data_IF_494779320377
#
_entry.id   IF_494779320377
#
_cell.length_a   1.000
_cell.length_b   1.000
_cell.length_c   1.000
_cell.angle_alpha   90.00
_cell.angle_beta   90.00
_cell.angle_gamma   90.00
#
_symmetry.space_group_name_H-M   'P 1'
#
loop_
_entity.id
_entity.type
_entity.pdbx_description
1 polymer ?
#
# COMPACT_ATOMS: atom_id res chain seq x y z
N UNK A 1 -14.86 -18.91 4.92
CA UNK A 1 -15.22 -17.45 4.76
C UNK A 1 -13.93 -16.38 5.48
N UNK A 2 -13.76 -15.76 5.45
CA UNK A 2 -13.04 -14.67 6.49
C UNK A 2 -13.60 -13.77 7.46
N UNK A 3 -13.58 -14.41 8.45
CA UNK A 3 -14.34 -14.30 9.83
C UNK A 3 -14.11 -12.68 10.00
N UNK A 4 -14.47 -11.51 10.02
CA UNK A 4 -14.58 -10.03 10.68
C UNK A 4 -14.13 -9.69 12.16
N UNK A 5 -15.17 -10.44 12.87
CA UNK A 5 -14.84 -10.35 14.35
C UNK A 5 -13.60 -10.91 14.82
N UNK A 6 -13.03 -11.84 14.14
CA UNK A 6 -11.68 -12.43 14.69
C UNK A 6 -10.71 -11.68 14.49
N UNK A 7 -10.80 -11.05 12.97
CA UNK A 7 -10.00 -9.81 12.76
C UNK A 7 -9.54 -8.64 13.84
N UNK A 8 -10.91 -8.26 14.01
CA UNK A 8 -11.81 -7.11 15.23
C UNK A 8 -10.78 -7.22 15.98
N UNK A 9 -11.08 -8.68 17.03
CA UNK A 9 -10.55 -9.14 18.09
C UNK A 9 -9.02 -9.30 18.28
N UNK A 10 -8.58 -10.35 16.85
CA UNK A 10 -7.25 -10.30 16.94
C UNK A 10 -6.40 -9.01 16.79
N UNK A 11 -6.79 -8.13 16.84
CA UNK A 11 -5.97 -6.64 16.57
C UNK A 11 -6.82 -5.56 17.51
N UNK A 12 -7.70 -5.82 18.43
CA UNK A 12 -7.77 -4.84 19.20
C UNK A 12 -8.65 -3.77 18.63
N UNK A 13 -9.16 -4.09 17.22
CA UNK A 13 -9.43 -2.78 16.41
C UNK A 13 -10.73 -2.20 16.86
N UNK A 14 -10.70 -0.57 17.70
CA UNK A 14 -12.02 0.03 17.74
C UNK A 14 -12.99 0.55 15.61
N UNK A 15 -13.79 -0.30 15.40
CA UNK A 15 -14.38 -0.19 14.57
C UNK A 15 -15.56 0.87 15.06
N UNK A 16 -15.95 1.94 15.81
CA UNK A 16 -16.80 3.50 16.08
C UNK A 16 -16.18 3.99 14.42
N UNK A 17 -14.53 4.25 14.38
CA UNK A 17 -14.91 5.26 13.41
C UNK A 17 -15.25 5.00 11.91
N UNK A 18 -15.80 5.38 11.37
CA UNK A 18 -16.98 4.64 10.50
C UNK A 18 -15.61 4.68 8.73
N UNK A 19 -15.12 5.80 9.00
CA UNK A 19 -13.58 5.56 8.52
C UNK A 19 -12.55 4.69 8.45
N UNK A 20 -12.69 3.70 8.83
CA UNK A 20 -12.19 2.37 9.03
C UNK A 20 -13.33 1.20 8.71
N UNK A 21 -14.56 0.78 9.61
CA UNK A 21 -15.43 0.26 9.35
C UNK A 21 -16.23 -0.43 8.34
N UNK A 22 -16.24 1.06 7.48
CA UNK A 22 -17.21 1.30 6.28
C UNK A 22 -15.79 0.32 5.41
N UNK A 23 -15.05 0.64 4.60
CA UNK A 23 -14.21 -0.26 4.02
C UNK A 23 -13.62 -1.64 4.27
N UNK A 24 -13.25 -1.68 5.59
CA UNK A 24 -13.42 -2.80 6.04
C UNK A 24 -13.97 -3.95 6.46
N UNK A 25 -15.50 -3.28 6.08
CA UNK A 25 -16.84 -4.46 5.95
C UNK A 25 -17.23 -4.70 4.60
N UNK A 26 -17.13 -3.80 3.78
CA UNK A 26 -17.64 -3.70 2.17
C UNK A 26 -16.37 -4.64 1.86
N UNK A 27 -14.96 -4.30 1.98
CA UNK A 27 -14.09 -5.29 1.43
C UNK A 27 -14.07 -6.44 1.95
N UNK A 28 -14.40 -7.15 3.20
CA UNK A 28 -14.51 -8.55 3.65
C UNK A 28 -15.75 -9.22 2.94
N UNK A 29 -16.65 -8.41 3.19
CA UNK A 29 -17.80 -8.63 2.54
C UNK A 29 -17.75 -9.11 0.88
N UNK A 30 -17.49 -8.28 0.00
CA UNK A 30 -16.51 -8.65 -1.29
C UNK A 30 -16.19 -10.04 -1.36
N UNK A 31 -14.92 -10.37 -0.47
CA UNK A 31 -14.05 -11.41 -0.47
C UNK A 31 -14.51 -12.10 -0.06
N UNK A 32 -15.76 -12.36 0.21
CA UNK A 32 -16.10 -13.55 1.08
C UNK A 32 -17.23 -14.02 -0.14
N UNK A 33 -18.19 -12.72 -0.75
CA UNK A 33 -19.54 -13.52 -1.12
C UNK A 33 -19.02 -13.43 -2.78
N UNK A 34 -17.99 -12.51 -3.18
CA UNK A 34 -18.02 -12.50 -4.90
C UNK A 34 -16.90 -12.92 -5.11
N UNK A 35 -15.63 -13.16 -4.68
CA UNK A 35 -14.50 -12.83 -4.84
C UNK A 35 -13.92 -14.55 -4.88
N UNK A 36 -14.57 -15.79 -4.59
CA UNK A 36 -14.64 -17.05 -4.75
C UNK A 36 -12.91 -17.57 -4.22
N UNK A 37 -12.63 -16.85 -3.26
CA UNK A 37 -11.35 -17.62 -2.93
C UNK A 37 -11.58 -18.85 -2.79
N UNK A 38 -10.15 -20.01 -3.24
CA UNK A 38 -9.89 -20.87 -2.50
C UNK A 38 -9.69 -20.32 -1.02
N UNK A 39 -9.43 -21.97 -0.24
CA UNK A 39 -8.82 -21.87 1.21
C UNK A 39 -7.72 -21.23 1.19
N UNK A 40 -6.69 -21.43 0.28
CA UNK A 40 -5.43 -20.23 0.71
C UNK A 40 -5.52 -19.02 0.50
N UNK A 41 -6.34 -18.73 -0.46
CA UNK A 41 -6.81 -17.35 -1.07
C UNK A 41 -7.69 -16.45 0.42
N UNK A 42 -8.05 -17.53 0.57
CA UNK A 42 -8.92 -16.94 2.13
C UNK A 42 -7.83 -16.21 2.90
N UNK A 43 -7.06 -17.26 3.58
CA UNK A 43 -5.93 -17.37 4.58
C UNK A 43 -4.68 -16.51 4.29
N UNK A 44 -4.19 -15.84 2.62
CA UNK A 44 -3.74 -14.89 2.38
C UNK A 44 -4.36 -13.31 2.00
N UNK A 45 -5.95 -13.29 1.82
CA UNK A 45 -6.67 -11.80 2.21
C UNK A 45 -6.44 -11.63 3.29
N UNK A 46 -6.91 -12.79 4.30
CA UNK A 46 -7.31 -12.11 6.07
C UNK A 46 -5.78 -11.90 6.51
N UNK A 47 -4.88 -12.51 5.88
CA UNK A 47 -3.31 -12.57 6.52
C UNK A 47 -2.99 -11.17 6.46
N UNK A 48 -2.89 -10.34 4.67
CA UNK A 48 -2.52 -8.76 4.09
C UNK A 48 -3.71 -8.08 5.04
N UNK A 49 -4.81 -8.86 5.07
CA UNK A 49 -5.75 -7.15 5.76
C UNK A 49 -5.28 -6.88 7.21
N UNK A 50 -5.37 -8.27 8.09
CA UNK A 50 -4.61 -7.72 9.02
C UNK A 50 -2.88 -7.14 9.10
N UNK A 51 -1.69 -7.42 8.15
CA UNK A 51 -1.35 -6.26 8.13
C UNK A 51 -1.17 -4.95 7.83
N UNK A 52 -2.49 -4.94 6.70
CA UNK A 52 -2.56 -3.25 6.31
C UNK A 52 -2.80 -2.49 7.36
N UNK A 53 -3.85 -3.17 8.50
CA UNK A 53 -4.46 -3.12 9.57
C UNK A 53 -3.65 -2.36 10.55
N UNK A 54 -2.56 -3.31 10.86
CA UNK A 54 -1.69 -3.19 11.80
C UNK A 54 -1.01 -2.06 11.47
N UNK A 55 -0.24 -2.09 10.20
CA UNK A 55 0.42 -0.78 9.62
C UNK A 55 -0.03 0.26 9.78
N UNK A 56 -1.22 0.78 9.78
CA UNK A 56 -2.34 1.80 9.79
C UNK A 56 -2.20 2.18 11.17
N UNK A 57 -1.98 1.36 12.46
CA UNK A 57 -2.35 1.79 13.57
C UNK A 57 -0.83 2.11 14.39
N UNK A 58 0.95 1.43 13.68
CA UNK A 58 1.78 2.09 13.75
C UNK A 58 2.10 3.09 12.78
N UNK A 59 1.56 3.57 11.59
CA UNK A 59 1.55 4.94 11.20
C UNK A 59 0.87 6.20 12.12
N UNK A 60 0.10 5.40 12.12
CA UNK A 60 -0.65 6.86 13.13
C UNK A 60 -0.08 6.79 14.70
N UNK A 61 0.83 5.92 15.32
CA UNK A 61 1.17 6.10 16.72
C UNK A 61 2.88 6.81 16.20
N UNK A 62 3.83 6.57 15.07
CA UNK A 62 4.84 7.11 14.77
C UNK A 62 4.61 8.78 14.17
N UNK A 63 3.48 9.09 13.32
CA UNK A 63 3.07 10.25 12.89
C UNK A 63 2.72 11.39 13.98
N UNK A 64 1.97 10.91 15.36
CA UNK A 64 1.98 11.58 15.99
C UNK A 64 2.93 12.12 16.96
N UNK A 65 4.12 11.18 16.65
CA UNK A 65 5.84 11.65 17.24
C UNK A 65 6.17 12.66 16.67
N UNK A 66 5.94 12.96 15.32
CA UNK A 66 5.94 13.89 14.70
C UNK A 66 6.06 15.37 15.09
N UNK A 67 7.11 16.35 15.32
CA UNK A 67 6.70 17.45 15.25
C UNK A 67 6.44 18.08 14.40
N UNK A 68 6.93 18.00 13.04
CA UNK A 68 6.41 18.71 12.00
C UNK A 68 6.34 18.19 11.10
N UNK A 69 5.78 17.60 10.96
CA UNK A 69 5.29 16.70 9.69
C UNK A 69 5.14 17.15 8.21
N UNK A 70 6.20 16.52 7.69
CA UNK A 70 6.27 17.05 5.76
C UNK A 70 6.12 16.26 4.90
N UNK A 71 5.52 16.62 4.00
CA UNK A 71 6.17 16.44 2.05
C UNK A 71 6.56 17.15 1.61
N UNK A 72 7.79 16.87 1.29
CA UNK A 72 8.63 17.95 0.46
C UNK A 72 8.14 17.93 -1.10
N UNK A 73 7.29 19.21 -1.61
CA UNK A 73 7.20 19.49 -2.54
C UNK A 73 6.95 18.39 -3.95
N UNK A 74 5.68 17.36 -3.70
CA UNK A 74 5.36 16.47 -4.39
C UNK A 74 4.90 16.52 -5.52
N UNK A 75 5.66 15.73 -6.63
CA UNK A 75 5.27 15.62 -7.79
C UNK A 75 4.11 14.04 -8.32
N UNK A 76 3.04 14.22 -8.82
CA UNK A 76 2.24 13.71 -9.15
C UNK A 76 2.25 13.08 -10.87
N UNK A 77 2.78 12.01 -10.66
CA UNK A 77 2.67 11.33 -12.55
C UNK A 77 1.62 11.05 -12.22
N UNK A 78 0.55 11.53 -12.84
CA UNK A 78 -0.90 11.03 -13.59
C UNK A 78 -0.93 10.76 -14.88
N UNK A 79 -2.40 9.71 -15.00
CA UNK A 79 -3.03 9.57 -16.44
C UNK A 79 -3.25 8.34 -16.24
N UNK A 80 -4.21 7.88 -17.12
CA UNK A 80 -4.95 6.76 -17.91
C UNK A 80 -4.12 5.58 -17.84
N UNK A 81 -4.62 3.96 -17.33
CA UNK A 81 -4.08 3.00 -17.57
C UNK A 81 -3.22 2.74 -18.99
N UNK A 82 -1.73 2.56 -19.37
CA UNK A 82 -1.37 2.03 -20.45
C UNK A 82 -0.82 3.55 -21.02
N UNK A 83 -0.75 4.30 -20.71
CA UNK A 83 -0.51 5.53 -20.90
C UNK A 83 1.27 6.29 -20.76
N UNK A 84 2.05 5.11 -20.79
CA UNK A 84 3.34 5.45 -20.42
C UNK A 84 4.06 6.28 -19.37
N UNK A 85 2.55 5.79 -18.48
CA UNK A 85 3.00 6.99 -16.69
C UNK A 85 4.31 5.86 -16.31
N UNK A 86 4.51 4.67 -15.97
CA UNK A 86 5.45 3.99 -15.67
C UNK A 86 6.26 3.90 -16.36
N UNK A 87 6.93 4.74 -17.78
CA UNK A 87 8.14 4.89 -18.32
C UNK A 87 8.50 6.03 -17.63
N UNK A 88 7.86 7.08 -18.10
CA UNK A 88 7.73 8.58 -17.23
C UNK A 88 8.38 8.87 -16.05
N UNK A 89 7.83 7.37 -14.95
CA UNK A 89 7.81 7.67 -13.91
C UNK A 89 9.54 7.29 -13.73
N UNK A 90 9.68 6.03 -14.02
CA UNK A 90 10.69 5.82 -13.84
C UNK A 90 12.24 6.47 -14.36
N UNK A 91 11.48 6.86 -15.56
CA UNK A 91 12.82 8.11 -16.31
C UNK A 91 13.22 9.26 -15.03
N UNK A 92 11.97 9.42 -14.65
CA UNK A 92 12.20 10.93 -13.36
C UNK A 92 12.58 10.29 -11.83
N UNK A 93 12.86 9.13 -11.49
CA UNK A 93 13.65 8.43 -10.93
C UNK A 93 14.75 8.46 -10.62
N UNK A 94 15.31 8.46 -11.95
CA UNK A 94 16.81 8.76 -11.62
C UNK A 94 17.88 10.11 -11.65
N UNK A 95 16.79 11.06 -11.35
CA UNK A 95 17.49 12.10 -11.13
C UNK A 95 17.05 11.85 -9.23
N UNK A 96 18.64 12.15 -8.89
CA UNK A 96 19.10 12.23 -7.45
C UNK A 96 17.99 13.04 -6.70
N UNK A 97 17.97 14.27 -6.87
CA UNK A 97 16.74 14.99 -6.10
C UNK A 97 15.02 14.73 -6.06
N UNK A 98 14.87 13.86 -6.86
CA UNK A 98 13.84 13.09 -6.68
C UNK A 98 13.58 11.57 -5.36
N UNK A 99 12.66 11.43 -4.50
CA UNK A 99 12.63 10.45 -3.66
C UNK A 99 10.78 9.85 -4.33
N UNK A 100 10.81 8.53 -4.44
CA UNK A 100 9.86 7.68 -4.43
C UNK A 100 9.78 6.68 -3.30
N UNK A 101 8.39 6.24 -2.54
CA UNK A 101 8.54 5.23 -1.52
C UNK A 101 9.24 3.82 -2.36
N UNK A 102 10.11 3.07 -2.19
CA UNK A 102 10.33 2.16 -2.42
C UNK A 102 9.42 0.52 -2.14
N UNK A 103 9.29 -0.21 -2.98
CA UNK A 103 7.92 -1.51 -2.61
C UNK A 103 8.48 -1.71 -1.24
N UNK A 104 9.55 -2.26 -1.03
CA UNK A 104 10.10 -2.83 0.52
C UNK A 104 9.51 -1.76 1.51
N UNK A 105 9.74 -0.66 1.31
CA UNK A 105 9.43 -0.06 2.36
C UNK A 105 7.80 -0.18 2.66
N UNK A 106 7.08 0.09 1.54
CA UNK A 106 5.64 -0.17 1.92
C UNK A 106 5.15 -1.75 2.05
N UNK A 107 5.78 -2.62 1.91
CA UNK A 107 5.60 -3.85 1.97
C UNK A 107 5.39 -3.93 3.82
N UNK A 108 6.65 -3.82 4.50
CA UNK A 108 7.30 -3.53 5.76
C UNK A 108 7.84 -2.17 6.47
N UNK A 109 6.83 -1.49 6.73
CA UNK A 109 6.82 0.16 7.12
C UNK A 109 8.33 -0.44 8.39
N UNK A 110 7.24 -1.24 9.29
CA UNK A 110 7.69 -0.93 10.50
C UNK A 110 8.71 -2.45 10.94
N UNK A 111 8.99 -2.44 12.10
CA UNK A 111 10.37 -0.95 12.54
C UNK A 111 10.80 -0.10 11.64
N UNK A 112 10.89 1.27 11.68
CA UNK A 112 12.13 1.68 10.60
C UNK A 112 13.20 1.52 10.76
N UNK A 113 14.13 1.38 10.01
CA UNK A 113 15.23 0.82 9.75
C UNK A 113 16.56 1.83 9.12
N UNK A 114 17.60 1.90 9.74
CA UNK A 114 18.84 2.79 9.05
C UNK A 114 19.02 2.67 7.79
N UNK A 115 19.34 3.79 6.77
CA UNK A 115 19.66 3.58 5.42
C UNK A 115 20.83 3.29 5.06
N UNK A 116 20.82 2.22 4.14
CA UNK A 116 22.21 1.42 4.24
C UNK A 116 22.77 0.64 5.12
N UNK A 117 21.66 0.83 5.60
CA UNK A 117 22.25 -0.65 7.12
C UNK A 117 22.16 -2.25 6.74
N UNK A 118 22.45 -3.11 7.70
CA UNK A 118 22.19 -4.56 7.69
C UNK A 118 20.31 -4.85 7.78
N UNK A 119 19.59 -4.32 8.33
CA UNK A 119 18.09 -4.09 8.77
C UNK A 119 17.58 -4.08 7.24
N UNK A 120 18.73 -2.73 6.48
CA UNK A 120 17.80 -2.59 5.64
C UNK A 120 17.48 -3.87 4.32
N UNK A 121 18.85 -4.12 4.03
CA UNK A 121 19.14 -5.67 2.93
C UNK A 121 18.86 -6.91 3.46
N UNK A 122 18.55 -6.89 4.75
CA UNK A 122 17.34 -7.98 5.10
C UNK A 122 15.58 -7.71 4.97
N UNK A 123 15.32 -6.38 4.91
CA UNK A 123 14.08 -6.01 4.29
C UNK A 123 13.76 -6.43 3.01
N UNK A 124 15.07 -5.87 2.18
CA UNK A 124 14.71 -6.00 0.77
C UNK A 124 14.60 -7.32 -0.05
N UNK A 125 15.50 -8.35 1.02
CA UNK A 125 15.56 -9.70 1.03
C UNK A 125 14.78 -10.56 1.13
N UNK A 126 14.21 -9.97 2.03
CA UNK A 126 12.45 -10.45 2.17
C UNK A 126 11.08 -10.23 1.54
N UNK A 127 11.84 -8.88 0.95
CA UNK A 127 10.55 -8.33 0.10
C UNK A 127 10.64 -9.45 -1.53
N UNK A 128 12.45 -9.51 -1.36
CA UNK A 128 12.51 -9.81 -2.86
C UNK A 128 11.81 -11.89 -2.55
N UNK A 129 11.94 -12.25 -1.95
CA UNK A 129 11.23 -14.02 -1.38
C UNK A 129 9.59 -13.82 -1.92
N UNK A 130 9.19 -12.35 -1.39
CA UNK A 130 7.86 -12.14 -2.01
C UNK A 130 7.29 -12.12 -2.95
N UNK A 131 8.22 -11.50 -3.73
CA UNK A 131 8.19 -11.33 -5.63
C UNK A 131 8.18 -12.54 -5.82
N UNK A 132 9.56 -13.12 -5.55
CA UNK A 132 10.09 -14.48 -6.01
C UNK A 132 8.66 -15.60 -5.80
N UNK A 133 8.12 -15.22 -4.81
CA UNK A 133 6.56 -16.26 -4.70
C UNK A 133 5.40 -15.67 -5.58
N UNK A 134 5.19 -14.56 -5.55
CA UNK A 134 4.59 -13.64 -6.72
C UNK A 134 4.59 -14.97 -7.99
N UNK A 135 5.78 -13.93 -8.73
CA UNK A 135 6.40 -14.60 -9.99
C UNK A 135 6.05 -16.00 -10.30
N UNK A 136 6.09 -17.05 -9.16
CA UNK A 136 5.79 -18.55 -9.29
C UNK A 136 4.79 -19.21 -8.94
N UNK A 137 3.90 -18.18 -8.92
CA UNK A 137 2.20 -18.54 -8.63
C UNK A 137 1.85 -17.33 -9.53
N UNK A 138 1.65 -16.11 -10.05
CA UNK A 138 1.10 -15.60 -10.58
C UNK A 138 1.83 -14.91 -11.55
N UNK A 139 2.33 -15.54 -12.71
CA UNK A 139 3.43 -14.74 -13.34
C UNK A 139 3.41 -13.82 -14.56
N UNK A 140 1.74 -13.88 -14.98
CA UNK A 140 0.89 -12.98 -15.62
C UNK A 140 1.42 -11.25 -15.58
N UNK A 141 1.60 -11.28 -13.90
CA UNK A 141 1.50 -9.90 -13.34
C UNK A 141 2.41 -9.34 -13.58
N UNK A 142 3.45 -10.18 -14.07
CA UNK A 142 4.85 -9.19 -14.71
C UNK A 142 4.94 -8.64 -15.61
N UNK A 143 4.41 -9.74 -16.66
CA UNK A 143 3.75 -9.06 -17.85
C UNK A 143 3.20 -7.90 -18.26
N UNK A 144 2.63 -7.16 -16.84
CA UNK A 144 1.74 -5.98 -16.46
C UNK A 144 2.75 -4.72 -15.40
N UNK A 145 3.14 -5.37 -14.87
CA UNK A 145 4.02 -4.54 -14.13
C UNK A 145 5.24 -5.26 -13.48
N UNK A 146 6.57 -4.93 -13.84
CA UNK A 146 7.44 -5.68 -13.56
C UNK A 146 8.31 -4.86 -11.99
N UNK A 147 8.42 -5.48 -10.98
CA UNK A 147 8.47 -5.05 -9.29
C UNK A 147 9.88 -5.47 -9.24
N UNK A 148 10.29 -4.12 -8.55
CA UNK A 148 11.73 -4.98 -8.10
C UNK A 148 11.81 -4.59 -6.55
N UNK A 149 12.18 -5.50 -5.54
CA UNK A 149 12.13 -4.54 -3.83
C UNK A 149 12.51 -3.34 -3.75
N UNK A 150 13.90 -3.16 -4.17
CA UNK A 150 14.39 -1.70 -4.00
C UNK A 150 13.97 -0.91 -5.23
N UNK A 151 13.18 -0.84 -5.64
CA UNK A 151 12.42 0.26 -6.72
C UNK A 151 11.43 0.61 -6.65
N UNK A 152 11.41 2.21 -7.10
CA UNK A 152 9.97 2.95 -6.70
C UNK A 152 8.75 2.30 -7.17
N UNK A 153 8.07 2.73 -6.36
CA UNK A 153 6.54 1.67 -6.61
C UNK A 153 5.41 2.65 -6.55
N UNK A 154 4.27 1.89 -7.04
CA UNK A 154 2.89 3.13 -7.15
C UNK A 154 2.40 3.03 -5.38
N UNK A 155 1.65 4.22 -5.60
CA UNK A 155 1.05 4.73 -4.33
C UNK A 155 -0.15 3.81 -3.94
N UNK A 156 -0.46 2.69 -4.45
CA UNK A 156 -1.75 2.13 -4.73
C UNK A 156 -1.51 1.22 -3.75
N UNK A 157 -0.41 0.70 -2.63
CA UNK A 157 0.56 0.31 -2.09
C UNK A 157 0.36 0.58 -0.98
N UNK A 158 0.59 2.17 -0.53
CA UNK A 158 0.26 3.19 0.35
C UNK A 158 -1.44 2.84 1.27
N UNK A 159 -1.99 3.28 -0.05
CA UNK A 159 -3.53 3.27 0.23
C UNK A 159 -4.08 2.06 0.69
N UNK A 160 -3.81 1.14 0.75
CA UNK A 160 -3.83 -0.32 1.31
C UNK A 160 -4.09 -0.09 2.84
N UNK A 161 -3.24 0.91 3.47
CA UNK A 161 -3.68 0.99 5.29
C UNK A 161 -4.87 1.81 5.05
N UNK A 162 -5.17 2.76 3.85
CA UNK A 162 -6.78 2.96 4.62
C UNK A 162 -7.74 2.06 4.38
N UNK A 163 -7.42 0.70 3.56
CA UNK A 163 -8.50 -0.05 2.95
C UNK A 163 -8.95 0.68 2.22
N UNK A 164 -8.68 1.66 0.69
CA UNK A 164 -9.50 2.15 -0.11
C UNK A 164 -7.82 2.12 -1.20
N UNK A 165 -7.81 0.97 -1.78
CA UNK A 165 -6.77 0.65 -2.64
C UNK A 165 -7.06 -0.11 -3.73
N UNK A 166 -7.30 0.33 -5.49
CA UNK A 166 -7.67 -0.38 -6.42
C UNK A 166 -6.94 -1.93 -6.65
N UNK A 167 -5.72 -2.16 -5.18
CA UNK A 167 -5.07 -3.30 -5.57
C UNK A 167 -5.91 -4.37 -4.97
N UNK A 168 -7.24 -4.32 -4.27
CA UNK A 168 -7.78 -5.03 -3.66
C UNK A 168 -8.50 -5.62 -4.79
N UNK A 169 -9.17 -4.86 -5.78
CA UNK A 169 -9.40 -5.51 -7.18
C UNK A 169 -8.52 -6.34 -8.09
N UNK A 170 -7.34 -5.64 -8.02
CA UNK A 170 -6.76 -6.54 -8.98
C UNK A 170 -6.11 -7.74 -8.30
N UNK A 171 -6.09 -7.86 -7.28
CA UNK A 171 -5.74 -9.33 -6.90
C UNK A 171 -6.92 -10.28 -6.48
N UNK A 172 -8.11 -9.45 -6.53
CA UNK A 172 -9.23 -10.41 -6.42
C UNK A 172 -11.12 -10.23 -6.65
N UNK A 173 -11.42 -10.73 -7.51
CA UNK A 173 -12.74 -10.16 -7.93
C UNK A 173 -14.05 -10.04 -7.04
N UNK A 174 -13.82 -7.96 -6.41
CA UNK A 174 -14.11 -7.36 -5.51
C UNK A 174 -15.18 -6.57 -6.37
N UNK A 175 -16.18 -6.39 -7.18
CA UNK A 175 -17.19 -5.93 -7.90
C UNK A 175 -17.68 -4.34 -6.81
N UNK A 176 -19.06 -5.35 -5.79
CA UNK A 176 -19.10 -3.95 -4.80
C UNK A 176 -18.32 -3.05 -3.94
N UNK A 177 -16.74 -4.02 -3.80
CA UNK A 177 -16.28 -3.27 -3.17
C UNK A 177 -15.34 -2.10 -4.41
N UNK A 178 -15.16 -2.34 -5.56
CA UNK A 178 -15.01 -1.14 -6.88
C UNK A 178 -16.17 -0.19 -6.84
N UNK A 179 -17.25 -0.53 -6.56
CA UNK A 179 -17.93 0.29 -6.55
C UNK A 179 -18.22 1.32 -5.51
N UNK A 180 -17.62 1.06 -4.43
CA UNK A 180 -17.30 1.84 -3.15
C UNK A 180 -16.34 2.44 -3.08
N UNK A 181 -15.32 2.17 -3.95
CA UNK A 181 -14.04 3.50 -3.92
C UNK A 181 -14.40 4.24 -5.20
N UNK A 182 -15.05 4.36 -6.18
CA UNK A 182 -15.62 5.21 -7.35
C UNK A 182 -16.02 5.86 -6.92
N UNK A 183 -17.09 5.88 -5.41
CA UNK A 183 -18.05 6.80 -4.90
C UNK A 183 -17.58 7.26 -3.12
N UNK A 184 -16.52 7.06 -2.95
CA UNK A 184 -16.20 6.80 -1.51
C UNK A 184 -15.63 8.26 -1.22
N UNK A 185 -15.37 8.71 -0.15
CA UNK A 185 -14.76 9.81 0.66
C UNK A 185 -13.16 9.64 0.52
N UNK A 186 -12.65 10.21 -0.60
CA UNK A 186 -10.76 9.32 -0.57
C UNK A 186 -9.75 10.19 0.53
N UNK A 187 -10.20 11.13 0.87
CA UNK A 187 -9.43 12.01 1.80
C UNK A 187 -8.96 11.37 3.00
N UNK A 188 -9.47 10.04 3.06
CA UNK A 188 -8.63 9.22 4.56
C UNK A 188 -7.22 8.17 3.58
N UNK A 189 -7.53 7.84 2.34
CA UNK A 189 -6.34 7.49 1.98
C UNK A 189 -5.43 8.27 1.86
N UNK A 190 -5.60 9.75 1.57
CA UNK A 190 -4.59 10.43 1.53
C UNK A 190 -3.90 11.11 2.29
N UNK A 191 -4.73 11.04 3.35
CA UNK A 191 -4.60 11.19 5.54
C UNK A 191 -3.61 10.14 5.45
N UNK A 192 -3.63 8.69 5.03
CA UNK A 192 -2.72 7.83 5.61
C UNK A 192 -1.43 7.85 4.38
N UNK A 193 -1.76 8.24 3.58
CA UNK A 193 -0.44 8.90 2.29
C UNK A 193 0.51 9.79 3.01
N UNK A 194 0.02 10.77 3.15
CA UNK A 194 0.14 11.96 3.80
C UNK A 194 1.04 11.70 5.30
N UNK A 195 0.64 10.67 5.79
CA UNK A 195 1.24 10.33 6.85
C UNK A 195 2.19 9.10 6.80
N UNK A 196 2.68 8.38 6.32
CA UNK A 196 3.12 7.47 5.89
C UNK A 196 4.42 7.86 4.86
N UNK A 197 4.64 8.94 3.79
CA UNK A 197 5.42 9.96 3.82
C UNK A 197 5.95 10.76 4.66
N UNK A 198 5.22 11.49 5.32
CA UNK A 198 6.04 12.01 6.23
C UNK A 198 7.18 11.24 7.30
N UNK A 199 6.45 9.45 7.68
CA UNK A 199 7.84 8.95 8.38
C UNK A 199 8.95 8.55 7.33
N UNK A 200 8.97 8.57 6.55
CA UNK A 200 10.06 8.27 5.25
C UNK A 200 10.74 9.31 5.40
N UNK A 201 9.86 10.64 5.53
CA UNK A 201 10.49 11.63 5.29
C UNK A 201 11.79 12.02 6.76
N UNK A 202 11.33 11.70 7.78
CA UNK A 202 12.16 11.76 8.73
C UNK A 202 13.21 10.61 8.75
N UNK A 203 13.21 9.82 7.85
CA UNK A 203 14.64 8.91 7.44
C UNK A 203 15.64 9.53 6.48
N UNK A 204 15.04 9.98 5.47
CA UNK A 204 15.86 10.65 4.52
C UNK A 204 14.87 11.39 3.72
N UNK A 205 15.06 13.04 3.79
CA UNK A 205 14.16 13.91 3.36
C UNK A 205 15.03 14.14 2.08
N UNK A 206 13.84 13.82 1.10
CA UNK A 206 14.01 14.38 -0.25
C UNK A 206 14.01 16.11 -0.87
N UNK A 207 14.41 16.47 -1.59
CA UNK A 207 14.60 17.43 -2.18
C UNK A 207 12.84 17.88 -2.97
N UNK A 208 12.32 16.41 -3.52
CA UNK A 208 11.05 16.38 -4.00
C UNK A 208 10.33 14.66 -3.95
N UNK A 209 9.04 14.57 -3.60
CA UNK A 209 8.61 12.99 -3.73
C UNK A 209 7.83 13.20 -4.97
N UNK A 210 8.54 12.12 -5.51
CA UNK A 210 8.24 11.79 -6.90
C UNK A 210 6.97 10.46 -6.71
N UNK A 211 5.88 11.12 -7.33
CA UNK A 211 4.44 9.56 -6.58
C UNK A 211 4.12 9.34 -7.75
N UNK A 212 3.31 8.11 -7.97
CA UNK A 212 2.26 7.60 -9.26
C UNK A 212 1.78 7.07 -8.74
N UNK A 213 0.55 6.96 -9.50
CA UNK A 213 -0.76 5.88 -8.85
C UNK A 213 -2.07 6.39 -10.46
N UNK A 214 -2.69 5.40 -10.20
CA UNK A 214 -3.46 5.31 -12.07
C UNK A 214 -4.31 6.11 -11.32
N UNK A 215 -4.96 6.00 -9.78
CA UNK A 215 -5.96 5.97 -9.20
C UNK A 215 -6.16 7.30 -8.28
N UNK A 216 -5.18 8.50 -8.90
CA UNK A 216 -4.71 9.90 -8.46
C UNK A 216 -5.62 10.59 -9.73
N UNK A 217 -6.19 10.19 -10.43
CA UNK A 217 -7.21 10.55 -10.92
C UNK A 217 -8.35 11.25 -10.77
#
# INVERSE_FOLDING_TARGET
>A
MINKSKIVADLKLDLSDSNLSEPFNILVDSLNNEAKLSFTGKLAAKYQIKQHLRNRHLISQFYEGIKQPKVSQPIFVIGLPRSGTTFLFNLLSQDSNHRSPLFWEMMKPFPLVETNGYKEKLRIGQSNLILFFKERFIPQLDDLHAIKSDSPEECLLIKVFALQSILYFYMANTPTYLDYLSNCDTSIAYSQHFKFLSILETQQKPQRWLLKDPSHL
#
